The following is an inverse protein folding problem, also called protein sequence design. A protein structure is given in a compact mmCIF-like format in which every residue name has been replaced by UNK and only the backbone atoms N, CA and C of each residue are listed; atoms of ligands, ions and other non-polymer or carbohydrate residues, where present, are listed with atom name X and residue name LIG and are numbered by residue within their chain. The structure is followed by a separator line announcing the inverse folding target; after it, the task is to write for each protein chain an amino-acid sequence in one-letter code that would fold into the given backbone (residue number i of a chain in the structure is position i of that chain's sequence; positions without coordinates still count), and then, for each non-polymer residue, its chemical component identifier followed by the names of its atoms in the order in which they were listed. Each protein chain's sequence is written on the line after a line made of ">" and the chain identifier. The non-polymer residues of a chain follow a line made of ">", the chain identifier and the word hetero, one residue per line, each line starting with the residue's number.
data_IF_795587520108
#
_entry.id   IF_795587520108
#
_cell.length_a   1.000
_cell.length_b   1.000
_cell.length_c   1.000
_cell.angle_alpha   90.00
_cell.angle_beta   90.00
_cell.angle_gamma   90.00
#
_symmetry.space_group_name_H-M   'P 1'
#
loop_
_entity.id
_entity.type
_entity.pdbx_description
1 polymer ?
#
# COMPACT_ATOMS: atom_id res chain seq x y z
N UNK A 1 -0.06 34.81 -12.53
CA UNK A 1 -0.33 34.92 -11.62
C UNK A 1 -1.37 34.61 -10.52
N UNK A 2 -1.56 33.25 -10.08
CA UNK A 2 -2.55 33.35 -9.03
C UNK A 2 -2.37 32.42 -7.76
N UNK A 3 -1.82 33.55 -7.04
CA UNK A 3 -2.09 32.92 -5.68
C UNK A 3 -3.18 33.47 -4.60
N UNK A 4 -4.37 31.73 -4.89
CA UNK A 4 -4.99 32.64 -3.84
C UNK A 4 -4.51 31.76 -2.46
N UNK A 5 -4.49 32.35 -1.41
CA UNK A 5 -4.73 32.28 -0.08
C UNK A 5 -5.33 30.83 0.55
N UNK A 6 -5.05 29.96 1.15
CA UNK A 6 -5.94 29.29 1.84
C UNK A 6 -5.64 29.71 3.13
N UNK A 7 -6.74 30.43 3.26
CA UNK A 7 -7.44 30.76 4.74
C UNK A 7 -8.27 29.79 5.63
N UNK A 8 -6.92 29.80 6.68
CA UNK A 8 -7.41 28.12 7.54
C UNK A 8 -8.12 29.23 9.08
N UNK A 9 -9.03 28.71 8.95
CA UNK A 9 -9.81 28.48 10.19
C UNK A 9 -11.25 27.35 10.24
N UNK A 10 -10.20 25.77 10.37
CA UNK A 10 -11.55 25.24 10.62
C UNK A 10 -11.34 24.38 12.33
N UNK A 11 -12.40 24.90 13.11
CA UNK A 11 -11.77 24.73 14.65
C UNK A 11 -12.58 23.08 14.35
N UNK A 12 -11.74 21.96 14.80
CA UNK A 12 -11.71 20.65 15.33
C UNK A 12 -11.41 20.37 16.49
N UNK A 13 -12.72 19.96 16.92
CA UNK A 13 -12.53 19.04 17.66
C UNK A 13 -11.88 17.91 16.94
N UNK A 14 -11.30 17.12 16.66
CA UNK A 14 -10.42 16.45 15.91
C UNK A 14 -10.97 14.88 16.48
N UNK A 15 -11.52 14.24 15.87
CA UNK A 15 -10.65 13.07 16.31
C UNK A 15 -8.77 12.93 15.86
N UNK A 16 -8.25 12.88 17.47
CA UNK A 16 -6.65 12.98 16.96
C UNK A 16 -6.19 12.20 15.83
N UNK A 17 -5.91 12.77 14.52
CA UNK A 17 -4.77 12.62 13.82
C UNK A 17 -3.32 11.94 14.78
N UNK A 18 -2.94 11.30 14.72
CA UNK A 18 -1.62 11.19 15.20
C UNK A 18 -0.62 10.04 14.67
N UNK A 19 0.40 11.03 13.89
CA UNK A 19 1.62 10.34 13.13
C UNK A 19 2.38 9.04 13.94
N UNK A 20 2.26 9.21 14.88
CA UNK A 20 2.95 7.58 16.23
C UNK A 20 2.40 6.84 15.90
N UNK A 21 0.86 6.81 15.62
CA UNK A 21 0.09 5.81 15.58
C UNK A 21 0.63 4.68 14.15
N UNK A 22 1.33 5.16 13.04
CA UNK A 22 1.45 4.62 11.59
C UNK A 22 2.89 3.65 11.85
N UNK A 23 2.55 2.81 11.43
CA UNK A 23 4.28 1.92 11.63
C UNK A 23 4.83 1.98 10.08
N UNK A 24 3.76 2.06 9.11
CA UNK A 24 4.26 2.20 7.68
C UNK A 24 3.49 2.35 7.11
N UNK A 25 2.73 1.94 5.92
CA UNK A 25 2.39 2.01 4.43
C UNK A 25 2.67 0.47 4.17
N UNK A 26 1.37 0.01 3.12
CA UNK A 26 1.56 -0.80 2.44
C UNK A 26 1.17 -0.17 1.03
N UNK A 27 1.41 -0.86 -0.41
CA UNK A 27 1.21 -0.45 -1.60
C UNK A 27 0.88 -1.54 -1.94
N UNK A 28 -0.03 -2.11 -2.22
CA UNK A 28 -0.95 -3.51 -3.22
C UNK A 28 -1.13 -3.36 -4.41
N UNK A 29 0.03 -3.44 -5.65
CA UNK A 29 -0.38 -3.15 -6.63
C UNK A 29 -1.01 -4.71 -7.10
N UNK A 30 -2.11 -4.38 -7.80
CA UNK A 30 -3.15 -5.22 -8.44
C UNK A 30 -2.76 -5.59 -10.02
N UNK A 31 -3.40 -6.63 -10.34
CA UNK A 31 -3.28 -7.51 -12.26
C UNK A 31 -4.57 -8.05 -12.17
N UNK A 32 -4.75 -7.82 -13.19
CA UNK A 32 -5.54 -9.06 -13.43
C UNK A 32 -4.90 -10.20 -14.31
N UNK A 33 -5.03 -11.44 -12.92
CA UNK A 33 -4.49 -13.06 -13.02
C UNK A 33 -4.45 -13.07 -14.63
N UNK A 34 -5.10 -13.56 -15.35
CA UNK A 34 -5.42 -14.24 -16.52
C UNK A 34 -5.21 -12.94 -17.79
N UNK A 35 -4.79 -12.19 -17.64
CA UNK A 35 -3.97 -11.43 -18.48
C UNK A 35 -2.62 -11.75 -18.54
N UNK A 36 -1.94 -11.92 -19.35
CA UNK A 36 -0.54 -12.30 -19.45
C UNK A 36 0.19 -11.28 -19.74
N UNK A 37 -0.71 -9.75 -20.23
CA UNK A 37 -0.02 -8.29 -20.19
C UNK A 37 0.16 -7.82 -18.77
N UNK A 38 -1.06 -7.55 -18.37
CA UNK A 38 -1.51 -7.28 -17.00
C UNK A 38 -0.48 -7.39 -15.29
N UNK A 39 -0.61 -9.26 -16.08
CA UNK A 39 0.78 -10.06 -15.04
C UNK A 39 1.69 -9.77 -14.96
N UNK A 40 2.32 -9.81 -16.36
CA UNK A 40 3.41 -9.85 -16.86
C UNK A 40 4.47 -8.01 -16.58
N UNK A 41 2.87 -6.91 -16.67
CA UNK A 41 3.48 -5.61 -16.46
C UNK A 41 3.70 -5.32 -14.52
N UNK A 42 3.10 -6.37 -13.62
CA UNK A 42 3.46 -6.25 -12.57
C UNK A 42 4.26 -6.74 -11.99
N UNK A 43 5.14 -7.70 -12.42
CA UNK A 43 6.26 -8.38 -12.25
C UNK A 43 7.34 -7.94 -12.55
N UNK A 44 7.02 -6.69 -13.34
CA UNK A 44 8.38 -6.21 -14.07
C UNK A 44 8.49 -4.72 -12.94
N UNK A 45 7.47 -4.41 -12.84
CA UNK A 45 6.96 -3.71 -11.69
C UNK A 45 7.82 -3.60 -10.38
N UNK A 46 7.24 -4.93 -9.91
CA UNK A 46 7.95 -5.57 -8.60
C UNK A 46 9.58 -5.74 -8.65
N UNK A 47 9.74 -5.91 -9.97
CA UNK A 47 11.78 -6.01 -10.06
C UNK A 47 12.08 -4.98 -9.97
N UNK A 48 11.80 -4.07 -10.36
CA UNK A 48 12.06 -2.50 -10.30
C UNK A 48 11.84 -1.79 -9.05
N UNK A 49 10.99 -2.19 -7.84
CA UNK A 49 11.00 -2.51 -6.50
C UNK A 49 11.99 -2.98 -5.85
N UNK A 50 12.21 -3.83 -6.02
CA UNK A 50 13.19 -4.73 -5.56
C UNK A 50 14.76 -4.47 -5.55
N UNK A 51 14.92 -3.89 -7.12
CA UNK A 51 16.22 -3.12 -7.25
C UNK A 51 16.33 -1.74 -7.07
N UNK A 52 15.30 -1.31 -6.61
CA UNK A 52 15.22 0.25 -5.55
C UNK A 52 15.52 -0.09 -4.22
N UNK A 53 15.07 -1.18 -3.94
CA UNK A 53 15.32 -1.66 -2.63
C UNK A 53 16.75 -2.09 -2.57
N UNK A 54 17.25 -2.70 -2.91
CA UNK A 54 18.86 -2.89 -2.80
C UNK A 54 19.91 -1.93 -3.38
N UNK A 55 18.92 -0.82 -4.38
CA UNK A 55 20.05 0.72 -4.32
C UNK A 55 20.13 1.51 -3.53
N UNK A 56 18.93 1.60 -2.47
CA UNK A 56 19.06 2.04 -0.99
C UNK A 56 17.90 3.19 -1.57
N UNK A 57 17.12 3.16 -2.80
CA UNK A 57 16.68 4.57 -2.96
C UNK A 57 15.02 4.04 -2.21
N UNK A 58 14.56 2.75 -1.65
CA UNK A 58 13.34 2.60 -0.80
C UNK A 58 13.73 2.08 0.53
N UNK A 59 15.21 2.14 0.74
CA UNK A 59 15.63 1.23 1.72
C UNK A 59 15.21 0.38 3.27
N UNK A 60 13.72 1.23 3.36
CA UNK A 60 13.05 0.55 4.43
C UNK A 60 11.75 0.57 4.01
N UNK A 61 12.12 -0.20 2.88
CA UNK A 61 10.46 -1.19 2.01
C UNK A 61 11.40 -2.75 2.09
N UNK A 62 9.94 -3.45 1.85
CA UNK A 62 10.18 -4.55 1.86
C UNK A 62 8.97 -5.03 0.67
N UNK A 63 9.34 -6.23 -0.12
CA UNK A 63 8.11 -6.59 -0.94
C UNK A 63 7.90 -8.40 -0.77
N UNK A 64 6.48 -8.32 -0.70
CA UNK A 64 5.83 -9.91 -1.21
C UNK A 64 6.07 -10.62 -2.87
N UNK A 65 5.94 -12.45 -2.31
CA UNK A 65 5.95 -12.99 -3.69
C UNK A 65 4.83 -12.07 -4.48
N UNK A 66 4.78 -12.24 -5.39
CA UNK A 66 3.53 -11.89 -6.31
C UNK A 66 2.29 -13.51 -5.57
N UNK A 67 1.22 -12.62 -5.42
CA UNK A 67 -0.30 -13.81 -5.44
C UNK A 67 -0.95 -13.60 -6.61
N UNK A 68 -1.08 -14.47 -7.32
CA UNK A 68 -1.79 -14.54 -8.75
C UNK A 68 -3.36 -15.07 -8.38
N UNK A 69 -3.72 -15.33 -7.19
CA UNK A 69 -4.93 -15.59 -6.63
C UNK A 69 -5.13 -14.32 -5.77
N UNK A 70 -7.11 -14.60 -5.85
CA UNK A 70 -7.18 -13.25 -4.65
C UNK A 70 -6.72 -13.87 -3.09
N UNK A 71 -6.53 -12.64 -2.41
CA UNK A 71 -6.07 -13.38 -1.20
C UNK A 71 -6.52 -11.82 -0.03
N UNK A 72 -6.83 -12.57 1.25
CA UNK A 72 -7.56 -11.61 2.11
C UNK A 72 -8.79 -10.99 1.25
N UNK A 73 -8.88 -9.49 1.16
CA UNK A 73 -10.05 -8.56 0.88
C UNK A 73 -9.15 -8.37 0.13
N UNK A 74 -8.34 -8.65 -0.86
CA UNK A 74 -7.82 -8.00 -2.38
C UNK A 74 -8.49 -9.03 -3.44
N UNK A 75 -9.99 -8.20 -4.43
CA UNK A 75 -10.31 -9.36 -5.16
C UNK A 75 -9.57 -9.79 -6.08
N UNK A 76 -8.02 -9.83 -6.17
CA UNK A 76 -7.50 -9.66 -8.13
C UNK A 76 -5.88 -10.27 -7.55
N UNK A 77 -5.10 -10.26 -8.61
CA UNK A 77 -3.72 -11.09 -7.94
C UNK A 77 -3.12 -9.90 -7.69
N UNK A 78 -1.94 -10.28 -6.70
CA UNK A 78 -1.21 -8.90 -6.07
C UNK A 78 0.22 -9.09 -5.72
N UNK A 79 0.84 -8.04 -5.50
CA UNK A 79 1.77 -8.21 -4.63
C UNK A 79 2.20 -6.90 -3.75
N UNK A 80 2.76 -7.01 -2.71
CA UNK A 80 2.56 -6.04 -1.25
C UNK A 80 4.35 -5.29 -1.50
N UNK A 81 4.36 -3.94 -1.84
CA UNK A 81 5.35 -3.15 -1.26
C UNK A 81 5.10 -2.61 0.35
N UNK A 82 5.45 -3.27 1.03
CA UNK A 82 5.57 -2.70 2.75
C UNK A 82 6.73 -1.75 2.95
N UNK A 83 6.22 -0.63 3.20
CA UNK A 83 7.75 0.69 3.58
C UNK A 83 7.28 1.13 5.07
N UNK A 84 8.14 1.40 5.71
CA UNK A 84 8.19 2.31 6.50
C UNK A 84 7.57 3.33 6.95
N UNK A 85 7.13 3.83 7.65
CA UNK A 85 6.98 5.86 7.32
C UNK A 85 8.05 6.46 6.85
N UNK A 86 9.29 6.15 7.09
CA UNK A 86 10.55 7.12 6.92
C UNK A 86 10.86 6.86 4.71
N UNK A 87 10.38 5.97 4.33
CA UNK A 87 10.36 5.18 2.85
C UNK A 87 8.69 5.43 2.35
N UNK A 88 7.62 6.35 3.07
CA UNK A 88 6.36 6.28 2.44
C UNK A 88 6.76 7.58 1.36
N UNK A 89 7.27 8.57 1.31
CA UNK A 89 7.35 9.80 0.24
C UNK A 89 8.19 9.36 -0.70
N UNK A 90 9.30 8.61 -0.40
CA UNK A 90 10.01 8.08 -2.00
C UNK A 90 9.20 7.10 -2.69
N UNK A 91 9.03 6.14 -1.77
CA UNK A 91 7.47 5.05 -2.49
C UNK A 91 6.49 5.71 -3.07
N UNK A 92 5.80 6.73 -2.48
CA UNK A 92 5.23 7.11 -2.95
C UNK A 92 5.07 8.11 -4.46
N UNK A 93 6.28 8.70 -3.97
CA UNK A 93 6.61 9.55 -5.51
C UNK A 93 7.33 8.79 -6.74
N UNK A 94 7.64 7.79 -6.48
CA UNK A 94 8.13 6.63 -7.35
C UNK A 94 7.21 6.16 -7.98
N UNK A 95 6.39 5.22 -6.98
CA UNK A 95 4.73 4.84 -7.93
C UNK A 95 4.29 5.68 -8.99
N UNK A 96 3.77 7.32 -8.62
CA UNK A 96 3.27 7.57 -9.03
C UNK A 96 3.46 8.19 -10.50
N UNK A 97 5.04 7.50 -10.68
CA UNK A 97 5.71 7.79 -11.90
C UNK A 97 5.78 6.71 -12.82
N UNK A 98 5.76 5.19 -11.98
CA UNK A 98 6.19 3.85 -12.56
C UNK A 98 5.45 2.67 -12.39
N UNK A 99 3.71 3.76 -11.65
CA UNK A 99 3.03 2.22 -11.86
C UNK A 99 2.02 2.15 -13.12
N UNK A 100 2.12 3.14 -14.41
CA UNK A 100 1.73 2.57 -15.48
C UNK A 100 0.41 2.57 -15.09
N UNK A 101 -0.93 1.90 -16.03
CA UNK A 101 -2.01 0.80 -16.06
C UNK A 101 -2.28 0.22 -14.39
N UNK A 102 -1.72 0.30 -13.85
CA UNK A 102 -1.60 -0.73 -12.91
C UNK A 102 -2.35 0.07 -11.59
N UNK A 103 -3.34 -0.55 -11.10
CA UNK A 103 -4.04 -0.19 -9.93
C UNK A 103 -3.39 -0.45 -8.44
N UNK A 104 -2.49 0.89 -7.62
CA UNK A 104 -2.40 0.48 -6.39
C UNK A 104 -3.10 1.26 -5.56
N UNK A 105 -3.25 0.24 -4.51
CA UNK A 105 -4.05 0.59 -3.30
C UNK A 105 -3.11 1.22 -1.87
N UNK A 106 -3.04 2.28 -1.53
CA UNK A 106 -2.48 2.57 -0.38
C UNK A 106 -3.21 2.69 0.60
N UNK A 107 -2.57 2.59 1.52
CA UNK A 107 -3.09 2.15 2.86
C UNK A 107 -1.70 3.00 4.19
N UNK A 108 -2.02 3.72 5.44
CA UNK A 108 -0.98 3.10 6.49
C UNK A 108 -1.68 1.92 7.22
N UNK A 109 -0.29 1.74 8.28
CA UNK A 109 -0.66 0.84 8.65
C UNK A 109 -0.51 1.21 10.49
N UNK A 110 -1.78 0.93 10.30
CA UNK A 110 -2.50 1.59 12.16
C UNK A 110 -3.11 0.36 12.63
N UNK A 111 -3.53 0.05 14.48
CA UNK A 111 -4.43 -0.39 14.82
C UNK A 111 -5.30 -1.10 14.15
N UNK A 112 -6.31 -0.08 13.58
CA UNK A 112 -7.55 0.09 12.95
C UNK A 112 -7.91 -0.16 11.53
N UNK A 113 -7.40 -1.78 11.35
CA UNK A 113 -7.14 -2.44 10.07
C UNK A 113 -8.47 -2.20 9.18
N UNK A 114 -9.95 -2.23 9.33
CA UNK A 114 -10.31 -1.93 8.38
C UNK A 114 -11.20 -0.63 8.01
N UNK A 115 -10.52 0.46 8.55
CA UNK A 115 -10.09 1.78 8.56
C UNK A 115 -9.44 2.48 7.85
N UNK A 116 -7.78 1.26 8.04
CA UNK A 116 -6.84 1.52 6.97
C UNK A 116 -6.93 1.40 5.46
N UNK A 117 -7.61 0.12 5.58
CA UNK A 117 -8.10 -0.38 3.75
C UNK A 117 -9.40 0.42 3.05
N UNK A 118 -10.21 1.29 4.64
CA UNK A 118 -11.30 1.28 3.67
C UNK A 118 -11.24 3.52 3.82
N UNK A 119 -11.57 3.90 4.89
CA UNK A 119 -11.30 4.98 5.16
C UNK A 119 -10.44 5.87 5.07
N UNK A 120 -9.22 5.21 5.44
CA UNK A 120 -7.53 6.08 5.22
C UNK A 120 -6.91 5.48 4.25
N UNK A 121 -7.57 5.04 3.23
CA UNK A 121 -7.12 4.18 1.98
C UNK A 121 -7.34 5.16 0.94
N UNK A 122 -5.80 5.23 -0.22
CA UNK A 122 -6.00 5.66 -1.51
C UNK A 122 -5.53 4.99 -2.60
N UNK A 123 -6.30 4.97 -3.69
CA UNK A 123 -5.64 4.45 -5.38
C UNK A 123 -4.93 5.38 -5.72
N UNK A 124 -3.86 4.89 -6.54
CA UNK A 124 -3.30 5.28 -7.69
C UNK A 124 -3.69 4.39 -8.62
N UNK A 125 -4.24 5.05 -9.99
CA UNK A 125 -5.05 4.91 -11.05
C UNK A 125 -6.62 4.54 -10.90
N UNK A 126 -7.05 3.39 -11.55
CA UNK A 126 -8.63 2.60 -10.60
C UNK A 126 -8.97 2.01 -9.73
N UNK A 127 -9.81 2.81 -8.83
CA UNK A 127 -10.39 1.57 -7.10
C UNK A 127 -10.53 0.34 -8.01
N UNK A 128 -10.54 -0.49 -6.71
CA UNK A 128 -10.57 -2.10 -6.78
C UNK A 128 -12.05 -1.65 -5.51
N UNK A 129 -13.09 -2.57 -5.55
CA UNK A 129 -13.72 -3.12 -4.51
C UNK A 129 -13.19 -3.72 -3.54
N UNK A 130 -12.87 -3.70 -2.52
CA UNK A 130 -12.22 -4.64 -1.54
C UNK A 130 -12.97 -5.94 -0.97
N UNK A 131 -12.94 -6.63 -0.53
CA UNK A 131 -13.51 -7.58 0.11
C UNK A 131 -13.44 -7.61 1.27
N UNK A 132 -13.94 -6.99 2.60
CA UNK A 132 -14.02 -6.15 3.28
C UNK A 132 -14.07 -7.28 4.94
N UNK A 133 -15.01 -8.04 4.62
CA UNK A 133 -15.45 -9.35 5.45
C UNK A 133 -14.66 -10.15 6.45
N UNK A 134 -13.06 -9.81 5.87
CA UNK A 134 -12.32 -11.12 6.02
C UNK A 134 -10.95 -10.19 7.10
N UNK A 135 -11.26 -8.94 7.14
CA UNK A 135 -10.76 -8.17 8.08
C UNK A 135 -11.40 -7.77 9.64
N UNK A 136 -10.37 -7.89 10.62
CA UNK A 136 -10.43 -7.37 11.48
C UNK A 136 -10.74 -6.34 11.93
N UNK A 137 -11.78 -5.29 12.40
CA UNK A 137 -12.07 -3.88 12.92
C UNK A 137 -10.38 -3.46 13.46
N UNK A 138 -9.74 -3.96 14.15
CA UNK A 138 -8.70 -3.69 15.15
C UNK A 138 -8.03 -4.52 15.74
N UNK A 139 -6.64 -4.35 15.63
CA UNK A 139 -5.70 -5.27 16.28
C UNK A 139 -4.84 -4.60 17.47
N UNK A 140 -4.10 -5.32 17.86
CA UNK A 140 -3.87 -5.25 19.25
C UNK A 140 -2.19 -4.14 18.91
N UNK A 141 -1.38 -4.48 17.78
CA UNK A 141 -0.46 -3.76 17.70
C UNK A 141 -0.33 -3.66 16.37
N UNK A 142 -0.24 -2.78 15.35
CA UNK A 142 -0.15 -2.59 14.07
C UNK A 142 1.37 -3.03 13.67
N UNK A 143 0.61 -3.29 12.31
CA UNK A 143 1.57 -4.18 11.10
C UNK A 143 2.98 -3.70 11.26
N UNK A 144 4.10 -4.15 11.19
CA UNK A 144 5.83 -3.92 10.71
C UNK A 144 5.80 -3.82 9.36
N UNK A 145 6.70 -3.63 8.59
CA UNK A 145 7.03 -3.73 7.28
C UNK A 145 8.92 -4.12 7.47
N UNK A 146 8.66 -5.43 8.26
CA UNK A 146 10.10 -5.98 8.84
C UNK A 146 10.09 -7.79 7.92
N UNK A 147 11.45 -8.41 7.46
CA UNK A 147 11.05 -9.20 6.44
C UNK A 147 10.25 -10.65 7.67
N UNK A 148 9.97 -10.49 8.84
CA UNK A 148 9.70 -11.69 9.61
C UNK A 148 8.04 -11.52 8.98
N UNK A 149 7.53 -10.35 8.94
CA UNK A 149 6.06 -10.08 9.09
C UNK A 149 5.59 -9.94 7.25
N UNK A 150 6.50 -9.96 6.74
CA UNK A 150 5.99 -9.90 5.01
C UNK A 150 5.36 -11.48 4.61
N UNK A 151 3.71 -11.56 4.57
CA UNK A 151 2.74 -12.54 4.29
C UNK A 151 3.74 -13.55 3.18
N UNK A 152 4.30 -14.63 3.69
CA UNK A 152 5.07 -15.33 2.83
C UNK A 152 3.46 -16.61 2.74
N UNK A 153 2.86 -17.21 0.88
CA UNK A 153 2.27 -18.35 1.22
C UNK A 153 2.97 -19.27 2.27
N UNK A 154 2.33 -19.51 3.84
CA UNK A 154 2.30 -20.63 4.23
C UNK A 154 1.86 -21.83 3.05
N UNK A 155 2.95 -22.19 2.80
CA UNK A 155 2.83 -23.62 1.98
C UNK A 155 2.28 -24.60 3.23
N UNK A 156 1.10 -25.16 3.38
CA UNK A 156 0.28 -26.23 3.83
C UNK A 156 -0.68 -25.80 4.55
#
# INVERSE_FOLDING_TARGET
>A
MYEKSCSSEVNTTRDEWNEEDISGYHFHTYFFQNNVQSSGHAERLRTRVETNIANGLLNACITSEVYYDPVGPHPVGMFITCCNKTSMTPALSWFVQNHGNLSVLIHPLTREVLADHTEKATFLGQSMPLDLPTLPPVVKQPLKCIPEHVFRRTDD
#
